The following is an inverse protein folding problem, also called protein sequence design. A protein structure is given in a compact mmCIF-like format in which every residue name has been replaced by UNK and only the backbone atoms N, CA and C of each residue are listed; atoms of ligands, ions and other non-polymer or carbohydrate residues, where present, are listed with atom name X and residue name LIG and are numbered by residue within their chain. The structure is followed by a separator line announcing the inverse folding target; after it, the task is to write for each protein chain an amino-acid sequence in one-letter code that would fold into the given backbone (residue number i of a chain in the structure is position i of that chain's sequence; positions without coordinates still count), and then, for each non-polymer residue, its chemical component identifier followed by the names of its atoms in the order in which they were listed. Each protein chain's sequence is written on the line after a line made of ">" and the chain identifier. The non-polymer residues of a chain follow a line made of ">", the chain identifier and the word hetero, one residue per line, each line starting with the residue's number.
data_IF_092090065569
#
_entry.id   IF_092090065569
#
_cell.length_a   1.000
_cell.length_b   1.000
_cell.length_c   1.000
_cell.angle_alpha   90.00
_cell.angle_beta   90.00
_cell.angle_gamma   90.00
#
_symmetry.space_group_name_H-M   'P 1'
#
loop_
_entity.id
_entity.type
_entity.pdbx_description
1 polymer ?
#
# COMPACT_ATOMS: atom_id res chain seq x y z
N UNK A 1 23.04 -35.57 7.09
CA UNK A 1 22.08 -35.35 6.79
C UNK A 1 21.65 -33.99 7.71
N UNK A 2 20.62 -32.72 6.87
CA UNK A 2 20.38 -31.35 7.96
C UNK A 2 19.40 -31.62 8.47
N UNK A 3 17.94 -32.71 8.54
CA UNK A 3 17.36 -33.22 8.94
C UNK A 3 17.34 -33.18 10.40
N UNK A 4 18.68 -33.89 10.85
CA UNK A 4 19.46 -34.35 12.10
C UNK A 4 19.63 -33.63 12.71
N UNK A 5 20.15 -32.29 12.50
CA UNK A 5 20.88 -31.35 13.50
C UNK A 5 20.27 -30.41 14.25
N UNK A 6 20.88 -30.19 15.51
CA UNK A 6 19.81 -28.97 16.10
C UNK A 6 20.06 -27.80 15.09
N UNK A 7 20.13 -27.41 14.22
CA UNK A 7 19.97 -26.19 13.92
C UNK A 7 18.40 -26.49 12.72
N UNK A 8 17.87 -27.54 12.64
CA UNK A 8 17.46 -27.61 11.61
C UNK A 8 15.66 -27.69 12.57
N UNK A 9 16.29 -27.98 13.69
CA UNK A 9 14.76 -28.08 14.93
C UNK A 9 14.60 -26.46 15.48
N UNK A 10 16.04 -25.78 15.59
CA UNK A 10 15.96 -24.59 16.22
C UNK A 10 15.79 -23.20 15.32
N UNK A 11 16.42 -23.71 14.06
CA UNK A 11 16.25 -22.21 13.19
C UNK A 11 15.12 -22.85 11.96
N UNK A 12 14.87 -23.91 11.82
CA UNK A 12 14.74 -24.41 10.32
C UNK A 12 15.56 -24.62 9.24
N UNK A 13 17.14 -25.20 9.73
CA UNK A 13 18.23 -25.39 8.59
C UNK A 13 17.80 -27.02 8.22
N UNK A 14 16.86 -27.17 7.64
CA UNK A 14 16.42 -28.87 7.61
C UNK A 14 16.77 -29.23 5.83
N UNK A 15 17.18 -28.57 5.18
CA UNK A 15 17.67 -28.72 3.51
C UNK A 15 18.75 -28.51 3.01
N UNK A 16 19.74 -29.40 2.36
CA UNK A 16 21.05 -29.19 2.34
C UNK A 16 21.00 -28.11 1.34
N UNK A 17 21.40 -27.33 0.59
CA UNK A 17 21.68 -26.53 -0.26
C UNK A 17 23.25 -25.72 -0.38
N UNK A 18 23.98 -26.17 -1.64
CA UNK A 18 25.29 -25.98 -1.83
C UNK A 18 26.52 -26.00 -0.48
N UNK A 19 26.19 -27.25 -0.28
CA UNK A 19 26.97 -27.72 0.89
C UNK A 19 26.66 -27.32 2.46
N UNK A 20 25.67 -27.21 2.25
CA UNK A 20 25.27 -25.70 3.65
C UNK A 20 23.84 -26.37 4.10
N UNK A 21 23.40 -26.27 5.43
CA UNK A 21 22.32 -26.66 5.83
C UNK A 21 21.24 -25.33 5.99
N UNK A 22 20.65 -24.90 5.42
CA UNK A 22 19.33 -23.78 4.81
C UNK A 22 17.82 -24.11 5.27
N UNK A 23 16.91 -22.90 4.78
CA UNK A 23 15.66 -23.16 4.99
C UNK A 23 15.73 -23.33 4.07
N UNK A 24 15.19 -24.13 3.06
CA UNK A 24 14.73 -24.15 1.72
C UNK A 24 13.61 -23.87 1.02
N UNK A 25 12.83 -24.28 1.82
CA UNK A 25 11.14 -24.59 1.70
C UNK A 25 10.65 -24.03 3.24
N UNK A 26 9.29 -23.70 3.22
CA UNK A 26 8.53 -23.15 3.96
C UNK A 26 8.15 -24.07 4.89
N UNK A 27 7.99 -25.66 4.42
CA UNK A 27 7.98 -26.83 5.40
C UNK A 27 8.98 -26.87 6.36
N UNK A 28 10.01 -26.56 6.01
CA UNK A 28 11.53 -26.48 6.71
C UNK A 28 11.20 -25.99 8.24
N UNK A 29 10.05 -24.83 8.09
CA UNK A 29 9.74 -23.57 8.74
C UNK A 29 8.89 -23.56 9.57
N UNK A 30 7.69 -24.53 9.02
CA UNK A 30 6.40 -24.41 9.57
C UNK A 30 6.57 -25.15 11.28
N UNK A 31 7.35 -25.90 11.11
CA UNK A 31 7.37 -26.74 12.82
C UNK A 31 7.93 -25.71 13.38
N UNK A 32 8.64 -24.62 13.39
CA UNK A 32 9.57 -24.12 14.63
C UNK A 32 8.65 -23.08 15.53
N UNK A 33 8.86 -23.08 16.46
CA UNK A 33 8.14 -22.40 17.32
C UNK A 33 8.06 -20.92 16.73
N UNK A 34 9.05 -20.34 16.62
CA UNK A 34 8.45 -19.13 15.73
C UNK A 34 7.70 -19.14 14.47
N UNK A 35 7.40 -20.00 13.76
CA UNK A 35 6.52 -19.61 12.85
C UNK A 35 5.23 -20.13 13.52
N UNK A 36 5.22 -20.42 14.42
CA UNK A 36 3.44 -20.56 15.45
C UNK A 36 3.21 -19.35 16.34
N UNK A 37 4.59 -18.63 16.68
CA UNK A 37 4.21 -17.71 17.81
C UNK A 37 4.65 -16.27 17.66
N UNK A 38 5.12 -16.45 16.04
CA UNK A 38 5.94 -15.37 15.41
C UNK A 38 5.42 -14.45 14.02
N UNK A 39 5.01 -15.87 13.41
CA UNK A 39 4.85 -15.63 11.94
C UNK A 39 6.17 -16.33 10.99
N UNK A 40 7.18 -16.19 11.45
CA UNK A 40 8.40 -16.95 10.64
C UNK A 40 8.14 -18.16 9.96
N UNK A 41 6.91 -18.06 9.29
CA UNK A 41 6.98 -19.44 8.09
C UNK A 41 7.50 -19.86 6.52
N UNK A 42 7.85 -18.59 6.20
CA UNK A 42 8.47 -18.22 5.24
C UNK A 42 10.03 -18.64 4.61
N UNK A 43 10.40 -19.34 3.87
CA UNK A 43 11.25 -19.74 3.76
C UNK A 43 12.05 -18.35 2.22
N UNK A 44 13.01 -18.05 3.28
CA UNK A 44 13.71 -16.33 2.46
C UNK A 44 14.93 -16.26 2.31
N UNK A 45 15.77 -16.54 1.39
CA UNK A 45 16.90 -16.35 1.68
C UNK A 45 18.37 -17.27 2.41
N UNK A 46 17.41 -18.55 2.24
CA UNK A 46 17.98 -19.76 3.37
C UNK A 46 17.80 -19.63 4.85
N UNK A 47 16.55 -18.69 5.26
CA UNK A 47 16.32 -18.66 6.78
C UNK A 47 15.02 -17.94 6.79
N UNK A 48 14.17 -18.39 7.62
CA UNK A 48 12.73 -18.61 7.92
C UNK A 48 12.29 -17.24 8.70
N UNK A 49 11.64 -16.37 7.69
CA UNK A 49 10.84 -14.89 7.79
C UNK A 49 9.70 -15.18 7.48
N UNK A 50 8.88 -13.68 8.02
CA UNK A 50 7.64 -12.99 7.70
C UNK A 50 7.57 -12.97 6.18
N UNK A 51 7.25 -13.37 5.12
CA UNK A 51 7.21 -12.33 3.47
C UNK A 51 5.50 -12.85 3.19
N UNK A 52 4.44 -13.00 3.54
CA UNK A 52 3.30 -13.27 2.98
C UNK A 52 2.46 -12.94 3.74
N UNK A 53 0.99 -13.11 3.82
CA UNK A 53 0.26 -12.66 4.26
C UNK A 53 -0.16 -13.58 5.47
N UNK A 54 -0.38 -15.15 5.06
CA UNK A 54 -0.47 -16.19 5.69
C UNK A 54 0.34 -16.70 6.77
N UNK A 55 1.60 -15.86 7.03
CA UNK A 55 2.88 -15.89 7.90
C UNK A 55 2.79 -14.71 8.97
N UNK A 56 1.50 -13.82 8.84
CA UNK A 56 0.57 -12.95 9.36
C UNK A 56 -0.54 -13.36 10.00
N UNK A 57 -0.91 -14.43 9.93
CA UNK A 57 -2.08 -15.35 10.18
C UNK A 57 -2.07 -15.72 11.93
N UNK A 58 -0.83 -16.15 12.42
CA UNK A 58 -0.48 -17.03 13.77
C UNK A 58 -0.17 -15.98 14.60
N UNK A 59 0.23 -14.87 14.93
CA UNK A 59 -0.18 -13.71 15.73
C UNK A 59 -1.66 -13.31 16.20
N UNK A 60 -0.64 -13.61 17.90
CA UNK A 60 -1.90 -13.19 18.41
C UNK A 60 -2.98 -12.07 18.37
N UNK A 61 -1.98 -11.04 18.16
CA UNK A 61 -2.67 -9.40 17.10
C UNK A 61 -3.51 -9.35 16.39
N UNK A 62 -3.45 -10.26 15.49
CA UNK A 62 -4.07 -11.03 14.41
C UNK A 62 -5.38 -11.38 14.60
N UNK A 63 -5.83 -12.14 15.54
CA UNK A 63 -6.91 -13.05 15.90
C UNK A 63 -7.93 -12.26 16.62
N UNK A 64 -7.41 -11.08 17.32
CA UNK A 64 -8.64 -9.72 18.10
C UNK A 64 -9.62 -10.13 17.24
N UNK A 65 -11.02 -9.83 17.60
CA UNK A 65 -12.60 -10.38 16.52
C UNK A 65 -12.67 -10.81 16.02
N UNK A 66 -11.61 -12.26 15.80
CA UNK A 66 -12.11 -13.21 14.68
C UNK A 66 -12.13 -12.66 13.03
N UNK A 67 -11.25 -11.44 13.19
CA UNK A 67 -11.27 -11.12 11.46
C UNK A 67 -9.65 -11.12 11.17
N UNK A 68 -9.64 -12.50 10.26
CA UNK A 68 -8.03 -12.26 10.17
C UNK A 68 -7.75 -11.22 9.11
N UNK A 69 -7.58 -9.88 9.56
CA UNK A 69 -6.77 -9.05 8.56
C UNK A 69 -5.50 -8.56 8.61
N UNK A 70 -4.70 -9.17 8.70
CA UNK A 70 -3.66 -8.61 9.02
C UNK A 70 -2.35 -9.20 7.77
N UNK A 71 -1.97 -8.63 7.13
CA UNK A 71 -1.54 -8.31 5.59
C UNK A 71 0.22 -7.50 6.09
N UNK A 72 1.53 -8.31 5.32
CA UNK A 72 2.08 -8.20 5.65
C UNK A 72 3.33 -7.28 4.88
N UNK A 73 3.34 -6.11 5.40
CA UNK A 73 3.63 -4.59 4.54
C UNK A 73 4.73 -3.88 5.53
N UNK A 74 5.27 -3.61 4.85
CA UNK A 74 7.04 -3.00 5.17
C UNK A 74 7.86 -3.47 6.10
N UNK A 75 7.66 -5.02 5.33
CA UNK A 75 8.61 -5.98 6.40
C UNK A 75 7.67 -6.44 7.97
N UNK A 76 6.51 -6.03 8.44
CA UNK A 76 5.64 -6.12 9.32
C UNK A 76 4.25 -6.35 8.90
N UNK A 77 4.21 -7.18 10.32
CA UNK A 77 2.67 -7.57 10.05
C UNK A 77 1.28 -6.34 10.84
N UNK A 78 1.07 -5.81 9.53
CA UNK A 78 -0.02 -4.79 10.08
C UNK A 78 -1.12 -5.22 10.16
N UNK A 79 -2.15 -4.83 11.14
CA UNK A 79 -3.68 -4.88 11.03
C UNK A 79 -4.02 -3.78 9.89
N UNK A 80 -4.35 -4.68 9.08
CA UNK A 80 -5.19 -3.32 7.68
C UNK A 80 -6.66 -3.13 9.00
N UNK A 81 -6.81 -1.44 9.20
CA UNK A 81 -8.33 -1.29 9.15
C UNK A 81 -8.84 -1.81 8.33
N UNK A 82 -10.28 -2.67 8.98
CA UNK A 82 -11.33 -2.67 7.99
C UNK A 82 -11.67 -1.82 7.62
N UNK A 83 -11.41 -1.30 6.51
CA UNK A 83 -12.40 -0.17 5.86
C UNK A 83 -13.87 -1.21 5.62
N UNK A 84 -14.41 -1.20 6.60
CA UNK A 84 -15.71 -1.66 6.78
C UNK A 84 -16.18 -0.36 6.52
N UNK A 85 -16.70 -0.02 5.17
CA UNK A 85 -16.96 0.58 4.14
C UNK A 85 -18.55 1.91 4.81
N UNK A 86 -17.77 1.96 6.40
CA UNK A 86 -18.94 2.98 6.84
C UNK A 86 -17.83 4.21 8.47
N UNK A 87 -17.32 3.97 7.29
CA UNK A 87 -16.56 5.73 8.06
C UNK A 87 -16.48 6.49 7.59
N UNK A 88 -17.24 7.64 7.41
CA UNK A 88 -17.81 8.97 6.80
C UNK A 88 -16.29 9.93 6.98
N UNK A 89 -15.56 9.27 5.98
CA UNK A 89 -14.51 10.29 5.78
C UNK A 89 -14.44 10.59 4.18
N UNK A 90 -14.59 11.73 3.95
CA UNK A 90 -15.37 12.11 2.54
C UNK A 90 -14.71 11.28 1.64
N UNK A 91 -15.28 10.23 0.27
CA UNK A 91 -14.86 10.40 -0.71
C UNK A 91 -13.77 11.32 -1.40
N UNK A 92 -12.95 10.57 -1.11
CA UNK A 92 -11.89 10.59 -2.37
C UNK A 92 -11.87 10.11 -3.55
N UNK A 93 -12.95 10.09 -4.16
CA UNK A 93 -13.17 10.05 -5.42
C UNK A 93 -11.80 10.36 -6.69
N UNK A 94 -11.39 9.39 -7.23
CA UNK A 94 -10.19 9.55 -8.48
C UNK A 94 -10.31 11.48 -8.90
N UNK A 95 -9.19 11.59 -8.22
CA UNK A 95 -8.88 13.36 -8.36
C UNK A 95 -9.04 13.71 -9.22
N UNK A 96 -9.31 13.31 -10.60
CA UNK A 96 -9.19 14.00 -11.95
C UNK A 96 -10.97 14.48 -11.42
N UNK A 97 -11.78 13.50 -11.28
CA UNK A 97 -13.67 13.97 -11.48
C UNK A 97 -13.30 15.36 -10.27
N UNK A 98 -12.54 15.19 -9.50
CA UNK A 98 -13.16 15.99 -8.08
C UNK A 98 -12.53 17.46 -8.41
N UNK A 99 -11.54 17.79 -9.49
CA UNK A 99 -11.00 19.30 -10.10
C UNK A 99 -12.55 20.03 -10.79
N UNK A 100 -12.83 19.42 -11.85
CA UNK A 100 -13.85 19.69 -11.96
C UNK A 100 -15.19 20.17 -11.43
N UNK A 101 -15.52 19.30 -10.66
CA UNK A 101 -16.78 19.74 -9.43
C UNK A 101 -16.15 20.06 -8.30
N UNK A 102 -14.87 21.31 -8.00
CA UNK A 102 -14.90 22.28 -7.35
C UNK A 102 -15.54 23.82 -7.85
N UNK A 103 -15.34 24.66 -6.86
CA UNK A 103 -15.84 25.82 -7.16
C UNK A 103 -14.57 26.66 -7.62
N UNK A 104 -13.42 26.53 -7.26
CA UNK A 104 -11.85 27.15 -7.87
C UNK A 104 -11.85 26.27 -9.54
N UNK A 105 -12.45 25.40 -9.98
CA UNK A 105 -12.25 25.24 -11.27
C UNK A 105 -13.32 26.27 -12.30
N UNK A 106 -14.71 26.14 -11.41
CA UNK A 106 -15.32 27.30 -11.98
C UNK A 106 -15.10 28.35 -11.88
N UNK A 107 -14.29 28.99 -10.95
CA UNK A 107 -14.01 30.63 -10.43
C UNK A 107 -12.70 30.49 -10.94
N UNK A 108 -11.77 29.63 -11.02
CA UNK A 108 -10.65 30.28 -11.42
C UNK A 108 -9.73 29.16 -12.57
N UNK A 109 -10.56 28.32 -12.78
CA UNK A 109 -10.07 27.56 -14.36
C UNK A 109 -9.10 26.20 -13.43
N UNK A 110 -8.81 25.67 -12.22
CA UNK A 110 -8.15 25.15 -11.66
C UNK A 110 -9.13 23.47 -11.74
N UNK A 111 -9.24 23.15 -13.56
CA UNK A 111 -10.30 21.72 -13.26
C UNK A 111 -9.32 20.84 -13.36
N UNK A 112 -8.18 20.52 -13.86
CA UNK A 112 -7.59 19.57 -14.17
C UNK A 112 -6.37 18.84 -12.69
N UNK A 113 -6.81 17.70 -12.47
CA UNK A 113 -5.99 16.98 -11.50
C UNK A 113 -4.08 16.97 -11.79
N UNK A 114 -3.51 17.29 -11.39
CA UNK A 114 -1.86 17.22 -11.71
C UNK A 114 -1.44 17.20 -10.68
N UNK A 115 -0.66 16.04 -10.21
CA UNK A 115 0.39 15.97 -9.14
C UNK A 115 -0.37 15.74 -8.03
N UNK A 116 -1.98 15.36 -7.97
CA UNK A 116 -2.53 15.41 -6.34
C UNK A 116 -3.70 16.53 -6.70
N UNK A 117 -3.08 17.79 -7.32
CA UNK A 117 -3.30 19.52 -6.95
C UNK A 117 -4.11 19.90 -8.27
N UNK A 118 -5.16 20.27 -8.14
CA UNK A 118 -6.46 20.90 -9.10
C UNK A 118 -5.69 22.65 -9.69
N UNK A 119 -5.04 21.96 -10.98
CA UNK A 119 -4.04 23.00 -11.56
C UNK A 119 -5.12 23.41 -13.13
N UNK A 120 -4.78 24.92 -13.77
CA UNK A 120 -5.06 24.91 -15.05
C UNK A 120 -3.66 23.95 -16.03
N UNK A 121 -4.82 23.54 -16.70
CA UNK A 121 -4.14 22.58 -18.19
C UNK A 121 -5.09 22.86 -19.15
N UNK A 122 -4.29 22.31 -20.30
CA UNK A 122 -5.02 22.16 -21.59
C UNK A 122 -5.33 23.20 -22.74
N UNK A 123 -3.87 23.91 -22.81
CA UNK A 123 -4.02 25.33 -23.19
C UNK A 123 -4.68 26.14 -23.49
N UNK A 124 -5.38 26.24 -22.28
CA UNK A 124 -6.47 27.21 -21.91
C UNK A 124 -7.58 26.94 -21.83
N UNK A 125 -8.00 25.94 -22.08
CA UNK A 125 -9.36 24.93 -22.22
C UNK A 125 -10.32 24.92 -20.87
N UNK A 126 -9.01 24.94 -20.01
CA UNK A 126 -9.64 24.93 -18.39
C UNK A 126 -9.82 26.30 -17.82
N UNK A 127 -8.70 27.21 -18.54
CA UNK A 127 -9.38 29.30 -18.39
C UNK A 127 -10.54 29.46 -19.17
N UNK A 128 -10.52 29.38 -20.18
CA UNK A 128 -11.70 29.89 -21.05
C UNK A 128 -12.64 29.52 -20.57
N UNK A 129 -13.19 28.73 -19.38
CA UNK A 129 -14.74 28.17 -19.04
C UNK A 129 -15.12 28.95 -17.87
N UNK A 130 -13.76 29.40 -17.11
CA UNK A 130 -13.53 30.06 -15.73
C UNK A 130 -14.56 31.13 -15.89
N UNK A 131 -14.74 31.97 -14.98
CA UNK A 131 -15.54 33.42 -14.41
C UNK A 131 -14.48 33.86 -14.61
N UNK A 132 -13.05 33.49 -14.08
CA UNK A 132 -11.90 34.37 -14.52
C UNK A 132 -11.70 34.87 -15.34
N UNK A 133 -11.65 34.45 -16.60
CA UNK A 133 -11.90 34.84 -18.27
C UNK A 133 -12.55 35.69 -18.23
N UNK A 134 -14.38 35.36 -17.83
CA UNK A 134 -15.51 36.24 -18.71
C UNK A 134 -15.35 37.54 -18.08
N UNK A 135 -14.50 37.65 -16.43
CA UNK A 135 -14.70 38.73 -15.60
C UNK A 135 -13.90 39.25 -15.39
N UNK A 136 -12.38 38.79 -15.77
CA UNK A 136 -11.27 39.45 -15.12
C UNK A 136 -10.20 39.18 -16.54
N UNK A 137 -10.66 38.66 -17.52
CA UNK A 137 -9.84 38.71 -18.74
C UNK A 137 -9.07 37.41 -18.39
N UNK A 138 -8.76 36.67 -17.42
CA UNK A 138 -7.68 35.64 -17.07
C UNK A 138 -8.32 34.26 -17.99
N UNK A 139 -7.72 34.43 -19.65
CA UNK A 139 -8.09 33.64 -19.86
C UNK A 139 -7.05 32.60 -20.88
N UNK A 140 -5.69 33.03 -20.60
CA UNK A 140 -4.77 31.85 -20.31
C UNK A 140 -3.77 31.44 -19.82
N UNK A 141 -3.49 29.97 -20.31
CA UNK A 141 -2.62 29.01 -18.96
C UNK A 141 -1.19 29.70 -18.91
N UNK A 142 -0.43 30.05 -17.80
CA UNK A 142 0.79 30.06 -17.38
C UNK A 142 1.10 29.37 -16.23
N UNK A 143 2.27 28.96 -15.93
CA UNK A 143 2.57 27.92 -14.76
C UNK A 143 1.73 27.36 -13.84
N UNK A 144 0.43 26.52 -14.92
CA UNK A 144 -0.77 25.66 -14.26
C UNK A 144 -1.66 26.89 -13.87
N UNK A 145 -1.81 28.35 -13.89
CA UNK A 145 -2.63 28.79 -13.19
C UNK A 145 -3.23 29.89 -14.53
N UNK A 146 -4.38 30.13 -14.24
CA UNK A 146 -5.34 31.30 -15.24
C UNK A 146 -4.87 32.74 -15.57
N UNK A 147 -3.89 33.53 -16.17
CA UNK A 147 -3.80 34.86 -16.32
C UNK A 147 -4.41 35.62 -17.43
N UNK A 148 -4.24 37.04 -17.59
CA UNK A 148 -4.45 37.98 -18.45
C UNK A 148 -3.97 37.57 -19.87
#
# INVERSE_FOLDING_TARGET
>A
DCARLGGCTQYGFCSARMGSCTAARDADCARLPRCIQQGHCSAVSGQCRRWKDADCSVEKHCKKNGKNICVYSNAMCTTTPRISNTINLGSEKPQSQSCRARKACQEDGLCTSIGGVCRAHGGGGDCLQSKACKMHQRCREQDFKCVK
#
